data_IF_617073546180
#
_entry.id   IF_617073546180
#
_cell.length_a   1.000
_cell.length_b   1.000
_cell.length_c   1.000
_cell.angle_alpha   90.00
_cell.angle_beta   90.00
_cell.angle_gamma   90.00
#
_symmetry.space_group_name_H-M   'P 1'
#
loop_
_entity.id
_entity.type
_entity.pdbx_description
1 polymer ?
#
# COMPACT_ATOMS: atom_id res chain seq x y z
N UNK A 1 -8.74 4.14 2.23
CA UNK A 1 -8.50 4.93 2.62
C UNK A 1 -8.43 5.29 3.93
N UNK A 2 -8.01 7.22 4.22
CA UNK A 2 -8.09 7.68 5.64
C UNK A 2 -8.47 8.95 4.97
N UNK A 3 -9.40 9.82 5.96
CA UNK A 3 -9.89 11.22 5.97
C UNK A 3 -8.88 12.02 6.99
N UNK A 4 -8.39 13.45 6.53
CA UNK A 4 -8.46 14.55 7.78
C UNK A 4 -8.83 15.50 7.07
N UNK A 5 -8.63 16.42 8.41
CA UNK A 5 -9.42 17.94 7.98
C UNK A 5 -8.57 18.69 9.59
N UNK A 6 -8.88 20.15 8.87
CA UNK A 6 -7.97 21.05 9.58
C UNK A 6 -9.12 22.26 9.31
N UNK A 7 -9.75 23.03 10.15
CA UNK A 7 -10.68 24.16 9.94
C UNK A 7 -9.49 25.33 8.35
N UNK A 8 -8.28 25.33 8.39
CA UNK A 8 -8.08 26.34 7.31
C UNK A 8 -6.73 25.71 6.46
N UNK A 9 -6.61 24.51 6.77
CA UNK A 9 -5.30 24.05 6.16
C UNK A 9 -5.64 22.37 5.28
N UNK A 10 -5.44 22.01 4.39
CA UNK A 10 -5.60 20.98 3.77
C UNK A 10 -4.94 20.44 2.24
N UNK A 11 -4.45 19.42 2.25
CA UNK A 11 -3.59 18.96 1.00
C UNK A 11 -4.00 19.53 -0.38
N UNK A 12 -3.98 19.90 -1.45
CA UNK A 12 -4.47 20.79 -3.03
C UNK A 12 -4.14 20.04 -3.81
N UNK A 13 -4.46 21.24 -4.76
CA UNK A 13 -4.21 20.40 -6.01
C UNK A 13 -2.26 20.65 -6.50
N UNK A 14 -1.82 19.69 -7.13
CA UNK A 14 -0.17 19.66 -7.11
C UNK A 14 0.11 19.07 -6.20
N UNK A 15 -0.77 18.30 -4.74
CA UNK A 15 0.01 17.73 -3.65
C UNK A 15 0.02 16.09 -3.85
N UNK A 16 -0.76 15.95 -4.67
CA UNK A 16 -1.12 14.20 -5.05
C UNK A 16 0.25 13.59 -4.84
N UNK A 17 0.29 12.09 -4.05
CA UNK A 17 1.78 11.52 -4.27
C UNK A 17 2.30 12.30 -2.58
N UNK A 18 2.25 13.42 -1.91
CA UNK A 18 3.00 13.44 -1.05
C UNK A 18 2.28 13.15 0.46
N UNK A 19 2.95 12.93 1.10
CA UNK A 19 2.95 12.43 2.33
C UNK A 19 1.69 12.90 3.59
N UNK A 20 1.31 12.68 3.70
CA UNK A 20 0.30 12.85 5.44
C UNK A 20 1.19 12.54 6.91
N UNK A 21 1.58 13.40 7.52
CA UNK A 21 2.75 12.90 9.25
C UNK A 21 1.94 12.76 10.12
N UNK A 22 1.50 12.07 11.17
CA UNK A 22 1.60 11.97 12.46
C UNK A 22 2.50 12.79 13.04
N UNK A 23 2.52 14.04 13.45
CA UNK A 23 3.84 14.23 13.85
C UNK A 23 4.41 13.59 15.54
N UNK A 24 5.66 13.44 15.29
CA UNK A 24 6.18 13.29 16.75
C UNK A 24 6.70 14.41 17.67
N UNK A 25 7.14 13.95 18.84
CA UNK A 25 8.04 14.93 19.94
C UNK A 25 9.20 15.78 18.55
N UNK A 26 9.53 14.76 17.63
CA UNK A 26 10.84 15.45 16.55
C UNK A 26 10.84 15.00 15.40
N UNK A 27 11.13 15.34 14.10
CA UNK A 27 11.21 14.81 13.07
C UNK A 27 11.84 13.31 12.60
N UNK A 28 12.36 13.00 13.54
CA UNK A 28 12.97 11.68 13.39
C UNK A 28 11.67 10.84 14.40
N UNK A 29 10.56 11.23 14.77
CA UNK A 29 9.43 10.03 15.40
C UNK A 29 8.14 10.75 14.40
N UNK A 30 8.20 11.34 13.52
CA UNK A 30 7.32 11.68 12.37
C UNK A 30 6.76 10.39 11.76
N UNK A 31 5.76 10.38 11.78
CA UNK A 31 5.41 8.35 11.33
C UNK A 31 4.48 8.93 10.03
N UNK A 32 4.46 8.29 8.91
CA UNK A 32 3.53 8.89 7.50
C UNK A 32 2.46 7.55 8.03
N UNK A 33 1.49 8.19 7.90
CA UNK A 33 0.35 7.82 7.60
C UNK A 33 -0.36 7.60 6.93
N UNK A 34 -0.22 8.09 5.90
CA UNK A 34 -0.99 8.42 4.78
C UNK A 34 -0.35 9.47 3.54
N UNK A 35 -1.14 9.05 2.42
CA UNK A 35 -0.51 9.59 0.64
C UNK A 35 -1.78 10.45 0.26
N UNK A 36 -1.26 11.83 -0.12
CA UNK A 36 -2.52 12.59 -0.66
C UNK A 36 -2.85 11.80 -1.97
N UNK A 37 -4.27 12.04 -2.07
CA UNK A 37 -5.01 11.37 -3.10
C UNK A 37 -5.74 12.35 -3.54
N UNK A 38 -6.73 12.75 -2.98
CA UNK A 38 -7.65 14.00 -3.25
C UNK A 38 -9.09 14.20 -2.62
N UNK A 39 -9.85 15.52 -3.09
CA UNK A 39 -10.48 16.23 -2.23
C UNK A 39 -11.62 16.82 -2.96
N UNK A 40 -12.84 17.60 -2.06
CA UNK A 40 -13.58 17.97 -3.01
C UNK A 40 -13.04 19.75 -2.43
N UNK A 41 -12.81 20.62 -3.57
CA UNK A 41 -12.59 21.86 -3.17
C UNK A 41 -10.68 21.77 -2.16
N UNK A 42 -10.46 22.61 -1.43
CA UNK A 42 -9.62 22.68 -0.80
C UNK A 42 -10.13 23.15 0.34
N UNK A 43 -9.40 22.91 1.81
CA UNK A 43 -9.72 23.22 2.87
C UNK A 43 -10.95 24.21 3.26
N UNK A 44 -12.08 23.22 2.67
CA UNK A 44 -13.80 22.80 2.81
C UNK A 44 -13.95 22.66 3.87
N UNK A 45 -14.61 23.49 4.61
CA UNK A 45 -15.08 23.15 6.38
C UNK A 45 -15.93 21.82 6.29
N UNK A 46 -17.16 21.31 5.20
CA UNK A 46 -17.88 20.58 4.60
C UNK A 46 -16.94 19.12 4.72
N UNK A 47 -15.88 19.23 3.86
CA UNK A 47 -15.61 18.14 2.84
C UNK A 47 -13.41 17.93 3.60
N UNK A 48 -13.35 16.84 4.20
CA UNK A 48 -12.06 16.88 4.61
C UNK A 48 -11.06 16.29 3.18
N UNK A 49 -9.80 16.11 3.46
CA UNK A 49 -8.92 16.06 2.05
C UNK A 49 -8.78 14.66 2.73
N UNK A 50 -8.78 13.14 1.13
CA UNK A 50 -8.63 11.94 1.06
C UNK A 50 -7.54 11.53 0.52
N UNK A 51 -6.98 10.31 1.68
CA UNK A 51 -5.52 10.10 1.61
C UNK A 51 -5.41 8.51 1.67
N UNK A 52 -4.81 8.14 1.26
CA UNK A 52 -4.21 6.37 0.94
C UNK A 52 -3.76 6.08 2.51
N UNK A 53 -4.30 5.15 2.74
CA UNK A 53 -4.39 4.97 4.18
C UNK A 53 -2.85 3.51 3.83
N UNK A 54 -1.32 4.41 4.86
CA UNK A 54 -0.48 3.81 4.40
C UNK A 54 -0.50 2.35 5.13
N UNK A 55 -1.24 1.98 6.05
CA UNK A 55 -1.43 0.72 6.60
C UNK A 55 -1.84 -0.14 6.46
N UNK A 56 -3.11 -0.37 5.63
CA UNK A 56 -3.41 -0.84 4.47
C UNK A 56 -2.79 -1.59 3.29
N UNK A 57 -1.61 -0.43 3.09
CA UNK A 57 -1.28 -0.73 1.93
C UNK A 57 0.32 -1.24 2.11
N UNK A 58 0.62 -1.79 3.76
CA UNK A 58 1.92 -1.66 4.16
C UNK A 58 2.62 -3.38 3.25
N UNK A 59 1.92 -4.31 3.33
CA UNK A 59 2.03 -5.67 2.88
C UNK A 59 2.75 -5.49 1.39
N UNK A 60 1.64 -4.81 0.92
CA UNK A 60 1.82 -4.64 -0.89
C UNK A 60 3.49 -4.07 -0.72
N UNK A 61 3.80 -3.04 -0.23
CA UNK A 61 4.72 -1.81 -0.40
C UNK A 61 6.41 -2.82 0.21
N UNK A 62 6.17 -3.43 1.23
CA UNK A 62 6.95 -4.36 1.91
C UNK A 62 7.61 -5.50 0.71
N UNK A 63 6.63 -5.99 0.19
CA UNK A 63 6.71 -7.18 -1.00
C UNK A 63 7.64 -6.52 -1.96
N UNK A 64 7.15 -5.15 -2.91
CA UNK A 64 7.94 -4.19 -3.87
C UNK A 64 9.43 -4.29 -3.14
N UNK A 65 9.92 -3.88 -1.88
CA UNK A 65 11.11 -3.31 -1.47
C UNK A 65 11.86 -4.86 -1.37
N UNK A 66 11.12 -6.14 -0.86
CA UNK A 66 11.63 -7.20 -0.66
C UNK A 66 12.35 -7.92 -1.80
N UNK A 67 11.13 -7.74 -3.23
CA UNK A 67 11.50 -8.15 -4.17
C UNK A 67 12.48 -7.12 -5.07
N UNK A 68 12.30 -6.36 -4.94
CA UNK A 68 13.34 -5.09 -6.15
C UNK A 68 14.48 -4.45 -5.05
N UNK A 69 14.33 -4.32 -4.06
CA UNK A 69 15.49 -3.33 -3.45
C UNK A 69 16.82 -4.21 -3.39
N UNK A 70 18.30 -3.70 -3.66
CA UNK A 70 19.47 -4.04 -3.64
C UNK A 70 20.06 -2.83 -2.39
N UNK A 71 19.04 -2.50 -1.71
CA UNK A 71 19.60 -1.63 -0.75
C UNK A 71 19.34 -2.30 0.55
N UNK A 72 20.28 -2.88 1.75
CA UNK A 72 20.21 -4.24 2.35
C UNK A 72 19.69 -3.18 3.70
N UNK A 73 19.23 -1.88 4.34
CA UNK A 73 19.16 -1.15 5.00
C UNK A 73 17.80 -1.03 4.67
N UNK A 74 17.09 -0.50 3.67
CA UNK A 74 15.55 -0.68 3.18
C UNK A 74 15.45 -2.10 3.28
N UNK A 75 15.81 -3.10 2.71
CA UNK A 75 15.55 -4.25 3.02
C UNK A 75 15.32 -4.99 4.62
N UNK A 76 16.45 -4.25 5.33
CA UNK A 76 16.43 -4.62 7.03
C UNK A 76 15.57 -3.90 7.68
N UNK A 77 14.98 -2.45 7.31
CA UNK A 77 13.89 -2.15 7.90
C UNK A 77 12.19 -2.29 7.71
N UNK A 78 12.48 -3.22 6.40
CA UNK A 78 11.43 -3.61 6.11
C UNK A 78 10.91 -5.49 6.38
N UNK A 79 12.30 -5.86 7.37
CA UNK A 79 12.39 -7.19 7.95
C UNK A 79 12.32 -7.86 6.79
N UNK A 80 12.94 -7.70 5.24
CA UNK A 80 13.17 -8.57 4.13
C UNK A 80 14.18 -10.39 4.66
N UNK A 81 13.11 -11.00 4.05
CA UNK A 81 13.93 -12.62 4.90
C UNK A 81 14.96 -12.95 3.42
N UNK A 82 16.24 -12.93 4.28
CA UNK A 82 17.24 -13.15 3.55
C UNK A 82 17.40 -14.64 3.45
N UNK A 83 17.03 -15.22 1.88
CA UNK A 83 17.25 -16.13 1.68
C UNK A 83 15.90 -16.79 1.16
N UNK A 84 14.58 -16.33 0.98
CA UNK A 84 13.86 -16.69 -0.06
C UNK A 84 14.04 -16.22 -1.88
N UNK A 85 15.37 -17.30 -2.28
CA UNK A 85 15.50 -17.80 -3.51
C UNK A 85 13.58 -18.06 -4.06
N UNK A 86 13.11 -17.29 -4.96
CA UNK A 86 12.01 -18.10 -5.51
C UNK A 86 12.94 -19.04 -6.09
N UNK A 87 13.30 -20.01 -5.61
CA UNK A 87 13.50 -21.09 -6.49
C UNK A 87 12.21 -22.15 -6.56
N UNK A 88 11.76 -21.83 -8.17
CA UNK A 88 10.92 -22.55 -8.46
C UNK A 88 10.30 -23.72 -7.92
N UNK A 89 9.53 -23.72 -6.57
CA UNK A 89 8.56 -24.91 -6.21
C UNK A 89 7.88 -25.61 -7.24
N UNK A 90 8.38 -26.20 -8.30
CA UNK A 90 7.28 -26.94 -8.77
C UNK A 90 6.39 -27.74 -8.44
N UNK A 91 4.88 -27.43 -7.65
CA UNK A 91 3.97 -28.13 -7.20
C UNK A 91 3.82 -29.54 -8.48
N UNK A 92 4.23 -30.03 -7.82
CA UNK A 92 4.16 -31.53 -8.05
C UNK A 92 3.12 -31.60 -7.24
N UNK A 93 1.31 -32.34 -8.14
CA UNK A 93 0.48 -32.87 -7.74
C UNK A 93 0.84 -34.56 -7.18
N UNK A 94 0.96 -34.83 -6.28
CA UNK A 94 0.77 -36.01 -5.42
C UNK A 94 0.07 -35.98 -4.36
N UNK A 95 -0.98 -37.20 -4.18
CA UNK A 95 -2.56 -37.65 -4.18
C UNK A 95 -3.09 -37.28 -3.11
N UNK A 96 -5.04 -37.45 -3.35
CA UNK A 96 -5.62 -37.30 -2.23
C UNK A 96 -5.63 -38.06 -1.16
N UNK A 97 -6.35 -36.90 -0.29
CA UNK A 97 -6.48 -38.16 1.40
C UNK A 97 -7.99 -38.35 0.99
N UNK A 98 -8.19 -39.65 1.23
CA UNK A 98 -9.57 -40.22 1.63
C UNK A 98 -10.94 -38.99 2.22
N UNK A 99 -11.97 -39.20 1.79
CA UNK A 99 -13.38 -38.77 1.84
C UNK A 99 -13.47 -39.26 3.09
N UNK A 100 -13.96 -38.90 4.59
CA UNK A 100 -14.91 -38.54 5.61
C UNK A 100 -14.51 -37.61 6.45
N UNK A 101 -15.03 -36.07 6.58
CA UNK A 101 -15.83 -35.55 7.61
C UNK A 101 -15.57 -34.09 7.27
N UNK A 102 -16.92 -33.47 7.25
CA UNK A 102 -17.32 -32.51 6.61
C UNK A 102 -17.35 -31.22 8.36
N UNK A 103 -16.69 -30.34 7.87
CA UNK A 103 -17.16 -29.27 9.25
C UNK A 103 -16.79 -27.57 7.65
N UNK A 104 -17.75 -27.04 8.28
CA UNK A 104 -17.94 -26.09 7.03
C UNK A 104 -16.85 -24.75 7.44
N UNK A 105 -16.48 -24.28 6.69
CA UNK A 105 -15.83 -23.39 6.43
C UNK A 105 -16.63 -21.74 5.84
N UNK A 106 -16.33 -20.96 6.80
CA UNK A 106 -17.38 -20.00 6.57
C UNK A 106 -15.87 -18.63 6.07
N UNK A 107 -15.71 -18.45 4.83
CA UNK A 107 -14.54 -17.69 4.01
C UNK A 107 -15.27 -16.99 3.06
N UNK A 108 -16.57 -16.92 2.52
CA UNK A 108 -16.95 -16.38 1.42
C UNK A 108 -17.00 -14.78 1.63
N UNK A 109 -16.71 -14.34 3.18
CA UNK A 109 -17.59 -12.84 3.23
C UNK A 109 -16.67 -11.72 3.02
N UNK A 110 -15.49 -11.56 2.29
CA UNK A 110 -14.43 -10.62 1.79
C UNK A 110 -13.68 -11.23 0.42
N UNK A 111 -14.39 -11.63 -0.93
CA UNK A 111 -14.46 -11.58 -2.14
C UNK A 111 -15.16 -11.17 -2.95
N UNK A 112 -16.32 -10.03 -2.72
CA UNK A 112 -16.42 -9.87 -3.33
C UNK A 112 -16.47 -7.68 -3.43
N UNK A 113 -15.85 -7.21 -3.50
CA UNK A 113 -15.37 -5.54 -3.79
C UNK A 113 -14.45 -5.99 -5.23
N UNK A 114 -16.19 -6.03 -6.11
CA UNK A 114 -15.62 -5.33 -7.21
C UNK A 114 -14.46 -4.73 -7.59
N UNK A 115 -13.34 -4.84 -7.94
CA UNK A 115 -12.37 -4.17 -9.01
C UNK A 115 -13.26 -3.92 -10.42
N UNK A 116 -13.52 -2.46 -10.52
CA UNK A 116 -13.88 -2.54 -11.45
C UNK A 116 -12.66 -2.10 -12.51
N UNK A 117 -13.02 -2.91 -13.19
CA UNK A 117 -11.99 -3.22 -14.28
C UNK A 117 -11.28 -1.39 -15.17
N UNK A 118 -12.01 -0.72 -15.18
CA UNK A 118 -11.85 0.63 -15.26
C UNK A 118 -10.64 1.59 -14.76
N UNK A 119 -9.85 1.00 -13.62
CA UNK A 119 -8.95 1.66 -13.01
C UNK A 119 -7.40 1.68 -13.60
N UNK A 120 -7.60 2.40 -14.64
CA UNK A 120 -6.39 3.45 -15.71
C UNK A 120 -6.01 3.71 -15.10
N UNK A 121 -6.34 4.98 -13.70
CA UNK A 121 -6.15 5.89 -13.06
C UNK A 121 -5.29 5.15 -12.02
N UNK A 122 -5.47 4.41 -11.64
CA UNK A 122 -4.53 3.76 -10.39
C UNK A 122 -3.03 2.72 -10.93
N UNK A 123 -3.26 2.16 -11.96
CA UNK A 123 -2.19 2.04 -12.93
C UNK A 123 -1.14 2.63 -13.73
N UNK A 124 -1.70 4.07 -13.68
CA UNK A 124 -1.27 4.95 -14.46
C UNK A 124 -0.27 5.78 -13.19
N UNK A 125 -0.49 6.07 -11.69
CA UNK A 125 -0.44 6.43 -10.54
C UNK A 125 0.88 5.98 -10.22
N UNK A 126 0.27 4.36 -9.84
CA UNK A 126 1.76 3.13 -9.53
C UNK A 126 2.60 3.13 -10.45
N UNK A 127 2.66 3.28 -11.57
CA UNK A 127 3.95 3.21 -13.41
C UNK A 127 4.20 4.84 -12.21
N UNK A 128 3.94 6.11 -12.17
CA UNK A 128 4.34 7.26 -12.36
C UNK A 128 5.38 7.35 -10.84
N UNK A 129 4.85 6.87 -9.86
CA UNK A 129 4.89 6.98 -8.90
C UNK A 129 6.36 5.77 -8.94
N UNK A 130 6.64 4.79 -9.27
CA UNK A 130 7.80 3.73 -9.79
C UNK A 130 8.67 4.71 -10.38
N UNK A 131 8.20 5.21 -11.55
CA UNK A 131 9.10 5.80 -12.51
C UNK A 131 10.13 7.18 -11.69
N UNK A 132 9.24 7.79 -10.85
CA UNK A 132 9.94 8.94 -9.76
C UNK A 132 10.81 8.65 -8.51
N UNK A 133 10.37 7.18 -8.47
CA UNK A 133 11.18 6.48 -7.45
C UNK A 133 12.46 5.55 -8.27
N UNK A 134 12.42 5.47 -9.49
CA UNK A 134 13.57 4.79 -10.34
C UNK A 134 14.32 6.03 -10.83
N UNK A 135 13.77 7.51 -10.76
CA UNK A 135 14.51 8.34 -11.18
C UNK A 135 15.17 9.26 -10.09
N UNK A 136 14.96 8.89 -8.40
CA UNK A 136 15.50 9.00 -7.52
C UNK A 136 17.10 8.40 -6.83
N UNK A 137 16.85 7.45 -7.47
CA UNK A 137 17.86 6.34 -7.32
C UNK A 137 19.23 6.12 -8.09
N UNK A 138 19.17 7.11 -9.42
CA UNK A 138 20.12 7.46 -10.11
C UNK A 138 20.87 8.59 -9.91
#
# INVERSE_FOLDING_TARGET
>A
MLCAADPNEDSCQGDSGGPLFLKGDNASEDEQVGIVSWGYGCADSNYPGVYVRVSAVHDFIKGIVCDHSQDEDARSRFQCISGSSISGSSITPSPTPDSSVAATDDLDYYDDFIVDEDDDWWNSWTNTVSNWWDSWLN
#
